data_IF_596071829482
#
_entry.id   IF_596071829482
#
_cell.length_a   1.000
_cell.length_b   1.000
_cell.length_c   1.000
_cell.angle_alpha   90.00
_cell.angle_beta   90.00
_cell.angle_gamma   90.00
#
_symmetry.space_group_name_H-M   'P 1'
#
loop_
_entity.id
_entity.type
_entity.pdbx_description
1 polymer ?
#
# COMPACT_ATOMS: atom_id res chain seq x y z
N UNK A 1 32.49 -17.32 -9.42
CA UNK A 1 32.21 -16.47 -10.76
C UNK A 1 30.67 -16.41 -11.05
N UNK A 2 30.12 -18.15 -11.42
CA UNK A 2 29.13 -18.46 -12.14
C UNK A 2 27.79 -18.07 -11.46
N UNK A 3 27.86 -18.45 -10.21
CA UNK A 3 26.75 -18.67 -8.91
C UNK A 3 26.74 -17.08 -8.58
N UNK A 4 27.33 -15.93 -8.54
CA UNK A 4 26.49 -14.56 -8.84
C UNK A 4 26.67 -14.52 -9.92
N UNK A 5 26.88 -14.40 -10.97
CA UNK A 5 26.23 -14.27 -12.25
C UNK A 5 24.48 -14.98 -12.01
N UNK A 6 24.08 -16.27 -11.94
CA UNK A 6 23.06 -16.41 -11.83
C UNK A 6 22.41 -15.74 -10.73
N UNK A 7 22.44 -15.75 -9.47
CA UNK A 7 21.85 -15.05 -8.57
C UNK A 7 21.76 -13.34 -9.14
N UNK A 8 22.39 -13.09 -9.40
CA UNK A 8 22.43 -11.45 -10.10
C UNK A 8 21.01 -11.60 -11.35
N UNK A 9 21.01 -12.42 -12.28
CA UNK A 9 19.98 -12.93 -13.06
C UNK A 9 18.33 -13.06 -12.37
N UNK A 10 18.57 -14.09 -11.28
CA UNK A 10 17.49 -14.27 -10.79
C UNK A 10 16.65 -13.30 -9.92
N UNK A 11 17.63 -12.05 -9.57
CA UNK A 11 17.38 -10.77 -8.72
C UNK A 11 16.78 -10.13 -9.67
N UNK A 12 17.33 -9.84 -11.26
CA UNK A 12 16.94 -9.10 -12.09
C UNK A 12 15.11 -9.28 -12.97
N UNK A 13 15.26 -11.04 -13.09
CA UNK A 13 14.01 -11.72 -13.26
C UNK A 13 13.00 -11.61 -12.32
N UNK A 14 12.99 -11.47 -10.75
CA UNK A 14 12.33 -11.32 -10.11
C UNK A 14 11.88 -9.54 -9.41
N UNK A 15 12.49 -8.63 -10.06
CA UNK A 15 12.57 -7.19 -10.29
C UNK A 15 11.55 -7.07 -11.35
N UNK A 16 11.70 -7.23 -12.27
CA UNK A 16 10.63 -7.24 -13.43
C UNK A 16 9.33 -8.26 -13.09
N UNK A 17 9.41 -9.50 -13.20
CA UNK A 17 8.23 -9.83 -12.89
C UNK A 17 7.61 -9.15 -11.27
N UNK A 18 7.91 -8.72 -10.21
CA UNK A 18 7.31 -7.83 -8.72
C UNK A 18 7.00 -6.51 -9.36
N UNK A 19 7.70 -5.73 -10.56
CA UNK A 19 7.27 -4.15 -11.37
C UNK A 19 6.03 -4.52 -11.64
N UNK A 20 5.73 -5.45 -12.95
CA UNK A 20 4.85 -6.60 -13.59
C UNK A 20 3.69 -6.40 -12.61
N UNK A 21 3.76 -7.30 -12.09
CA UNK A 21 2.73 -8.13 -11.28
C UNK A 21 2.00 -7.24 -9.94
N UNK A 22 3.11 -6.66 -9.17
CA UNK A 22 2.71 -6.09 -8.09
C UNK A 22 2.44 -4.77 -7.87
N UNK A 23 3.27 -3.83 -8.84
CA UNK A 23 3.20 -2.22 -9.11
C UNK A 23 2.08 -1.75 -9.04
N UNK A 24 1.17 -1.38 -8.72
CA UNK A 24 -0.15 -1.02 -8.42
C UNK A 24 -0.75 0.09 -9.02
N UNK A 25 0.09 0.83 -10.01
CA UNK A 25 0.03 1.59 -11.28
C UNK A 25 0.11 1.31 -11.85
N UNK A 26 0.28 -0.17 -12.30
CA UNK A 26 -0.16 -1.19 -13.72
C UNK A 26 -1.97 -1.85 -13.80
N UNK A 27 -2.71 -0.93 -12.92
CA UNK A 27 -4.07 -1.71 -12.98
C UNK A 27 -4.43 -0.78 -12.64
N UNK A 28 -6.02 -0.55 -12.46
CA UNK A 28 -7.36 0.02 -12.92
C UNK A 28 -7.44 0.93 -11.75
N UNK A 29 -7.60 2.91 -11.57
CA UNK A 29 -6.82 3.69 -10.77
C UNK A 29 -8.72 3.57 -10.12
N UNK A 30 -8.72 3.74 -8.58
CA UNK A 30 -10.33 4.24 -8.26
C UNK A 30 -10.78 5.42 -8.65
N UNK A 31 -12.06 5.03 -8.46
CA UNK A 31 -12.93 6.67 -9.31
C UNK A 31 -12.73 7.68 -8.74
N UNK A 32 -13.16 7.18 -7.35
CA UNK A 32 -13.02 8.44 -6.38
C UNK A 32 -11.62 7.76 -5.22
N UNK A 33 -10.21 8.94 -5.52
CA UNK A 33 -9.43 8.59 -4.52
C UNK A 33 -9.64 9.40 -3.04
N UNK A 34 -10.46 10.43 -3.23
CA UNK A 34 -11.05 11.14 -2.08
C UNK A 34 -11.50 9.96 -0.60
N UNK A 35 -12.34 9.19 -1.04
CA UNK A 35 -12.75 7.78 -0.62
C UNK A 35 -11.79 7.00 0.17
N UNK A 36 -10.50 7.31 -0.19
CA UNK A 36 -9.74 5.99 -0.16
C UNK A 36 -8.68 6.35 1.19
N UNK A 37 -8.63 5.59 2.28
CA UNK A 37 -7.91 5.49 3.76
C UNK A 37 -6.88 4.61 3.78
N UNK A 38 -5.33 4.85 3.72
CA UNK A 38 -4.60 3.48 3.66
C UNK A 38 -4.08 3.54 5.10
N UNK A 39 -4.04 2.30 5.53
CA UNK A 39 -3.52 2.29 7.27
C UNK A 39 -1.95 1.02 6.81
N UNK A 40 -0.92 2.46 7.37
CA UNK A 40 0.06 1.14 7.02
C UNK A 40 1.09 1.39 8.65
N UNK A 41 2.08 0.66 8.74
CA UNK A 41 3.31 0.54 9.64
C UNK A 41 4.20 1.65 9.48
N UNK A 42 4.75 2.27 10.25
CA UNK A 42 5.97 3.18 10.25
C UNK A 42 7.00 2.02 9.78
N UNK A 43 7.10 0.64 11.13
CA UNK A 43 8.53 -0.06 10.81
C UNK A 43 7.79 -1.41 10.15
N UNK A 44 7.33 -0.99 9.29
CA UNK A 44 7.15 -1.97 8.52
C UNK A 44 8.18 -2.96 7.45
N UNK A 45 8.43 -3.93 7.53
CA UNK A 45 9.27 -4.98 6.96
C UNK A 45 8.64 -5.65 5.40
N UNK A 46 7.79 -5.64 5.23
CA UNK A 46 6.91 -6.39 4.49
C UNK A 46 6.62 -5.65 2.85
N UNK A 47 6.30 -4.16 3.23
CA UNK A 47 6.55 -3.17 2.30
C UNK A 47 7.48 -1.96 2.86
N UNK A 48 8.20 -2.15 1.82
CA UNK A 48 9.77 -1.05 2.30
C UNK A 48 8.49 0.83 2.54
N UNK A 49 9.34 1.94 3.50
CA UNK A 49 8.49 2.78 3.11
C UNK A 49 9.88 3.65 2.46
N UNK A 50 11.06 3.09 1.68
CA UNK A 50 11.64 3.37 0.57
C UNK A 50 12.12 2.79 -0.64
N UNK A 51 11.94 3.36 -1.36
CA UNK A 51 11.98 2.39 -2.65
C UNK A 51 10.56 2.48 -3.19
N UNK A 52 9.70 2.47 -2.32
CA UNK A 52 8.40 2.07 -2.97
C UNK A 52 7.85 3.73 -3.04
N UNK A 53 7.14 3.58 -4.49
CA UNK A 53 5.87 4.96 -5.03
C UNK A 53 4.97 5.43 -3.66
N UNK A 54 5.23 6.77 -2.98
CA UNK A 54 4.08 7.15 -2.36
C UNK A 54 2.33 7.04 -2.81
N UNK A 55 1.92 6.11 -2.38
CA UNK A 55 0.44 5.88 -2.65
C UNK A 55 -0.32 7.15 -3.25
N UNK A 56 -0.03 8.18 -2.14
CA UNK A 56 -0.45 9.48 -3.07
C UNK A 56 -0.22 10.25 -3.92
N UNK A 57 0.80 9.71 -4.67
CA UNK A 57 1.38 10.28 -5.69
C UNK A 57 0.12 9.16 -6.88
N UNK A 58 -0.19 8.09 -6.68
CA UNK A 58 -0.86 7.25 -7.58
C UNK A 58 -2.43 7.36 -7.24
N UNK A 59 -3.06 8.03 -6.04
CA UNK A 59 -4.18 8.01 -5.75
C UNK A 59 -3.84 9.01 -5.24
N UNK A 60 -4.28 10.63 -5.76
CA UNK A 60 -4.28 11.74 -4.75
C UNK A 60 -5.75 11.76 -4.07
N UNK A 61 -5.57 12.79 -3.14
CA UNK A 61 -6.35 12.58 -2.03
C UNK A 61 -6.69 11.47 -1.22
N UNK A 62 -6.34 10.59 -1.10
CA UNK A 62 -6.19 9.32 -0.10
C UNK A 62 -5.18 10.32 0.84
N UNK A 63 -6.34 9.21 2.23
CA UNK A 63 -5.44 9.72 3.57
C UNK A 63 -4.88 8.43 3.85
N UNK A 64 -2.96 8.44 4.30
CA UNK A 64 -2.00 7.96 5.21
C UNK A 64 -2.68 7.57 6.80
N UNK A 65 -2.88 6.31 6.91
CA UNK A 65 -2.95 6.78 8.49
C UNK A 65 -1.50 6.12 9.10
N UNK A 66 -0.78 6.25 9.60
CA UNK A 66 0.64 5.92 10.15
C UNK A 66 0.27 5.32 11.90
N UNK A 67 0.83 3.97 11.68
CA UNK A 67 0.95 3.29 12.78
C UNK A 67 1.91 2.81 13.28
N UNK A 68 2.81 3.53 14.52
CA UNK A 68 4.10 3.31 14.99
C UNK A 68 4.58 1.82 15.20
N UNK A 69 4.53 0.40 14.50
CA UNK A 69 4.75 -0.40 14.76
C UNK A 69 5.17 -1.36 13.38
N UNK A 70 5.37 -2.41 13.42
CA UNK A 70 5.26 -3.48 12.51
C UNK A 70 4.22 -4.14 11.75
N UNK A 71 4.49 -4.35 10.16
CA UNK A 71 2.81 -4.94 9.82
C UNK A 71 1.95 -6.05 10.73
N UNK A 72 2.78 -6.97 11.04
CA UNK A 72 1.90 -7.71 11.86
C UNK A 72 1.24 -7.13 12.97
N UNK A 73 2.11 -6.39 13.73
CA UNK A 73 1.84 -5.77 15.26
C UNK A 73 0.73 -5.13 14.99
N UNK A 74 0.58 -3.93 13.80
CA UNK A 74 -0.13 -2.68 13.54
C UNK A 74 -1.66 -3.47 13.22
N UNK A 75 -1.57 -4.82 12.62
CA UNK A 75 -3.22 -5.42 12.37
C UNK A 75 -3.29 -5.93 13.76
N UNK A 76 -2.72 -6.41 14.39
CA UNK A 76 -3.06 -7.36 15.59
C UNK A 76 -3.34 -6.65 16.88
N UNK A 77 -2.79 -5.50 17.16
CA UNK A 77 -2.30 -4.58 18.44
C UNK A 77 -3.33 -3.39 18.08
N UNK A 78 -3.81 -2.95 16.86
CA UNK A 78 -4.64 -1.60 16.37
C UNK A 78 -5.97 -2.07 15.32
N UNK A 79 -6.32 -3.17 15.79
CA UNK A 79 -7.24 -3.91 14.76
C UNK A 79 -8.74 -2.63 14.59
N UNK A 80 -8.55 -1.64 15.81
CA UNK A 80 -9.61 -0.39 15.58
C UNK A 80 -9.45 0.72 14.94
N UNK A 81 -8.14 0.76 14.33
CA UNK A 81 -8.13 1.43 13.34
C UNK A 81 -8.06 1.07 11.90
N UNK A 82 -7.92 -0.17 11.59
CA UNK A 82 -8.34 -0.48 10.49
C UNK A 82 -9.81 -0.85 10.01
N UNK A 83 -10.53 -0.67 11.67
CA UNK A 83 -12.05 -1.06 11.61
C UNK A 83 -12.81 0.72 11.15
N UNK A 84 -12.20 1.81 11.90
CA UNK A 84 -12.67 3.43 12.15
C UNK A 84 -11.55 3.38 10.23
N UNK A 85 -10.67 3.40 9.58
CA UNK A 85 -10.16 3.24 8.29
C UNK A 85 -12.14 2.77 7.47
N UNK A 86 -12.33 1.81 7.66
CA UNK A 86 -13.37 1.07 6.35
C UNK A 86 -14.19 1.75 7.16
N UNK A 87 -14.97 1.91 8.25
CA UNK A 87 -15.94 3.06 7.89
C UNK A 87 -15.96 4.55 7.70
N UNK A 88 -14.70 4.75 7.80
CA UNK A 88 -14.37 6.72 7.28
C UNK A 88 -14.50 6.51 6.27
N UNK A 89 -13.69 5.73 5.49
CA UNK A 89 -14.05 5.13 3.71
C UNK A 89 -15.57 5.23 3.23
N UNK A 90 -16.07 4.48 4.02
CA UNK A 90 -17.99 4.19 3.34
C UNK A 90 -18.62 5.74 3.65
N UNK A 91 -18.37 5.99 4.99
CA UNK A 91 -19.36 7.48 5.45
C UNK A 91 -18.58 8.48 4.25
N UNK A 92 -17.30 8.73 3.71
CA UNK A 92 -17.21 9.41 2.62
C UNK A 92 -17.71 9.21 1.43
N UNK A 93 -18.02 7.92 0.81
CA UNK A 93 -18.73 7.51 -0.38
C UNK A 93 -19.92 7.91 0.08
N UNK A 94 -20.47 7.53 1.32
CA UNK A 94 -22.42 7.45 1.38
C UNK A 94 -22.32 9.64 1.13
N UNK A 95 -21.63 10.76 1.90
CA UNK A 95 -21.36 11.72 1.59
C UNK A 95 -21.52 12.59 0.05
N UNK A 96 -20.03 11.66 -0.54
CA UNK A 96 -19.64 12.25 -2.45
C UNK A 96 -20.96 11.97 -3.31
N UNK A 97 -21.52 11.23 -2.99
CA UNK A 97 -22.02 10.23 -3.96
C UNK A 97 -23.88 9.72 -3.27
N UNK A 98 -24.32 9.89 -2.48
CA UNK A 98 -25.47 9.62 -1.98
C UNK A 98 -26.30 10.49 -0.94
N UNK A 99 -25.69 11.77 -0.94
CA UNK A 99 -26.57 13.03 -0.33
C UNK A 99 -26.17 13.94 -1.25
#
# INVERSE_FOLDING_TARGET
MEKAKARQQAMEFMRGIMDEFTHIANYSRPVDSSCIVIVTANDDAYVPREGCTDLRQLWPQSEIRYVSTGHVAAYVLHHEIFRRAVKDAFDRIIANHYT
#
